data_IF_856395258410
#
_entry.id   IF_856395258410
#
_cell.length_a   1.000
_cell.length_b   1.000
_cell.length_c   1.000
_cell.angle_alpha   90.00
_cell.angle_beta   90.00
_cell.angle_gamma   90.00
#
_symmetry.space_group_name_H-M   'P 1'
#
loop_
_entity.id
_entity.type
_entity.pdbx_description
1 polymer ?
#
# COMPACT_ATOMS: atom_id res chain seq x y z
N UNK A 1 13.92 19.21 19.72
CA UNK A 1 13.04 18.16 20.18
C UNK A 1 13.27 17.49 18.53
N UNK A 2 13.93 15.74 19.07
CA UNK A 2 14.31 14.91 18.12
C UNK A 2 12.33 14.60 17.38
N UNK A 3 12.00 14.96 16.69
CA UNK A 3 11.15 14.14 15.44
C UNK A 3 11.23 12.73 15.38
N UNK A 4 10.51 12.08 16.18
CA UNK A 4 10.18 10.14 15.71
C UNK A 4 9.84 10.61 14.74
N UNK A 5 10.77 9.79 13.64
CA UNK A 5 10.61 9.74 11.98
C UNK A 5 8.92 9.32 12.19
N UNK A 6 8.05 9.92 11.88
CA UNK A 6 6.46 9.45 11.41
C UNK A 6 6.78 7.77 9.76
N UNK A 7 6.60 7.09 10.21
CA UNK A 7 6.65 5.86 9.03
C UNK A 7 5.72 6.60 7.80
N UNK A 8 6.85 5.73 6.81
CA UNK A 8 6.97 6.99 5.63
C UNK A 8 5.32 5.73 5.30
N UNK A 9 4.77 6.53 5.06
CA UNK A 9 2.78 5.66 4.14
C UNK A 9 3.28 5.24 3.51
N UNK A 10 2.33 3.78 3.07
CA UNK A 10 2.89 2.94 2.48
C UNK A 10 2.24 3.28 0.43
N UNK A 11 1.35 4.19 0.63
CA UNK A 11 1.94 4.59 -1.03
C UNK A 11 2.64 5.36 -1.77
N UNK A 12 3.83 6.26 -1.02
CA UNK A 12 4.81 6.88 -0.97
C UNK A 12 5.77 5.70 -1.01
N UNK A 13 5.80 4.86 -0.16
CA UNK A 13 6.78 3.43 -0.12
C UNK A 13 6.63 2.64 -1.83
N UNK A 14 5.25 2.53 -2.17
CA UNK A 14 4.95 1.79 -3.16
C UNK A 14 5.70 2.82 -4.42
N UNK A 15 5.31 3.81 -4.61
CA UNK A 15 5.48 5.00 -5.53
C UNK A 15 7.01 4.72 -5.87
N UNK A 16 8.04 4.82 -4.40
CA UNK A 16 9.13 5.10 -4.57
C UNK A 16 10.07 4.02 -5.41
N UNK A 17 9.33 2.46 -5.33
CA UNK A 17 9.63 1.27 -5.58
C UNK A 17 9.34 0.91 -7.16
N UNK A 18 8.32 1.84 -7.68
CA UNK A 18 7.73 1.79 -8.88
C UNK A 18 9.11 2.62 -9.82
N UNK A 19 9.45 3.86 -9.19
CA UNK A 19 10.52 4.29 -9.69
C UNK A 19 11.86 3.94 -9.89
N UNK A 20 11.94 3.55 -8.58
CA UNK A 20 13.24 2.56 -8.37
C UNK A 20 13.38 1.11 -9.81
N UNK A 21 11.83 0.83 -9.47
CA UNK A 21 12.17 -0.53 -11.07
C UNK A 21 11.56 -0.04 -12.00
N UNK A 22 11.65 1.16 -12.14
CA UNK A 22 11.58 1.72 -13.89
C UNK A 22 12.94 2.51 -14.09
N UNK A 23 13.79 2.43 -12.95
CA UNK A 23 15.09 3.11 -12.80
C UNK A 23 15.33 4.85 -13.09
N UNK A 24 14.20 5.03 -12.86
CA UNK A 24 14.46 6.70 -12.74
C UNK A 24 15.04 7.62 -11.79
N UNK A 25 15.61 8.52 -11.65
CA UNK A 25 16.19 9.33 -10.46
C UNK A 25 14.96 10.32 -9.79
N UNK A 26 15.32 10.22 -9.04
CA UNK A 26 13.88 11.61 -8.23
C UNK A 26 13.77 12.76 -8.97
N UNK A 27 14.65 13.51 -9.81
CA UNK A 27 14.58 14.35 -10.45
C UNK A 27 13.75 14.23 -11.13
N UNK A 28 14.25 13.23 -12.37
CA UNK A 28 13.12 12.44 -13.44
C UNK A 28 11.48 12.69 -12.92
N UNK A 29 11.39 11.98 -11.68
CA UNK A 29 10.22 11.89 -11.56
C UNK A 29 9.48 13.15 -11.17
N UNK A 30 10.18 14.15 -10.41
CA UNK A 30 10.02 15.54 -10.00
C UNK A 30 9.62 16.14 -11.25
N UNK A 31 10.63 16.34 -12.15
CA UNK A 31 9.98 17.17 -13.46
C UNK A 31 8.84 16.39 -13.96
N UNK A 32 8.65 15.21 -14.76
CA UNK A 32 7.38 14.59 -15.34
C UNK A 32 6.18 14.93 -14.19
N UNK A 33 6.22 14.98 -12.76
CA UNK A 33 5.05 14.92 -12.34
C UNK A 33 4.53 16.23 -12.01
N UNK A 34 5.79 17.71 -12.04
CA UNK A 34 5.53 18.69 -11.52
C UNK A 34 5.29 18.85 -10.38
N UNK A 35 6.18 18.02 -9.71
CA UNK A 35 6.82 18.30 -8.28
C UNK A 35 7.82 19.06 -8.03
N UNK A 36 7.89 19.99 -6.99
CA UNK A 36 9.45 21.01 -7.06
C UNK A 36 10.49 19.38 -6.74
N UNK A 37 11.41 19.55 -7.00
CA UNK A 37 12.37 18.52 -6.61
C UNK A 37 12.47 18.42 -5.07
N UNK A 38 12.93 19.31 -4.54
CA UNK A 38 13.02 19.00 -2.81
C UNK A 38 11.66 18.58 -2.44
N UNK A 39 10.56 19.15 -2.99
CA UNK A 39 9.06 18.41 -2.43
C UNK A 39 9.12 16.82 -2.42
N UNK A 40 9.89 16.32 -3.63
CA UNK A 40 9.55 14.95 -3.62
C UNK A 40 10.82 14.38 -3.35
N UNK A 41 11.79 14.86 -3.26
CA UNK A 41 12.65 14.33 -2.14
C UNK A 41 12.27 14.27 -0.90
N UNK A 42 11.38 14.85 -0.21
CA UNK A 42 11.28 15.16 1.41
C UNK A 42 10.03 13.89 1.41
N UNK A 43 9.11 13.73 0.17
CA UNK A 43 8.29 12.68 -0.01
C UNK A 43 8.96 11.26 0.38
N UNK A 44 9.12 10.90 -0.58
CA UNK A 44 10.26 10.16 -0.22
C UNK A 44 10.41 9.37 0.72
N UNK A 45 11.36 10.52 1.95
CA UNK A 45 12.15 10.48 3.07
C UNK A 45 11.47 10.55 4.13
N UNK A 46 10.08 10.95 4.30
CA UNK A 46 8.49 10.95 5.01
C UNK A 46 9.18 11.88 5.55
N UNK A 47 9.85 13.08 5.14
CA UNK A 47 9.43 14.42 5.63
C UNK A 47 8.40 15.54 5.25
N UNK A 48 7.54 15.32 4.41
CA UNK A 48 6.30 15.60 3.83
C UNK A 48 5.69 14.84 3.22
N UNK A 49 4.13 14.92 3.90
CA UNK A 49 3.20 14.38 3.46
C UNK A 49 2.70 14.53 1.73
N UNK A 50 2.21 13.58 1.51
CA UNK A 50 2.08 13.85 -0.22
C UNK A 50 0.47 14.10 -0.14
N UNK A 51 0.70 14.92 -1.48
CA UNK A 51 -1.32 15.09 -1.34
C UNK A 51 -1.85 14.14 -2.50
N UNK A 52 -3.10 14.36 -2.66
CA UNK A 52 -3.95 13.19 -3.76
C UNK A 52 -3.56 13.59 -4.99
N UNK A 53 -3.22 14.80 -4.83
CA UNK A 53 -2.95 15.58 -6.35
C UNK A 53 -1.78 14.81 -6.95
N UNK A 54 -0.85 15.56 -5.37
CA UNK A 54 0.62 14.81 -6.35
C UNK A 54 0.85 13.52 -6.58
N UNK A 55 0.05 12.61 -5.84
CA UNK A 55 0.05 11.16 -6.30
C UNK A 55 -0.67 10.60 -7.45
N UNK A 56 -1.57 11.74 -7.99
CA UNK A 56 -2.36 11.57 -9.14
C UNK A 56 -1.28 11.75 -10.08
N UNK A 57 -0.70 12.77 -9.98
CA UNK A 57 0.21 12.88 -11.31
C UNK A 57 1.57 11.87 -11.22
N UNK A 58 2.09 11.89 -9.80
CA UNK A 58 3.12 10.30 -10.48
C UNK A 58 2.15 9.38 -10.95
N UNK A 59 1.26 8.71 -10.40
CA UNK A 59 0.43 7.48 -11.00
C UNK A 59 0.19 7.81 -12.64
N UNK A 60 0.08 9.11 -13.08
CA UNK A 60 0.35 9.12 -14.46
C UNK A 60 1.71 9.20 -15.29
N UNK A 61 2.58 9.41 -14.68
CA UNK A 61 4.04 9.70 -15.22
C UNK A 61 3.94 7.67 -15.45
N UNK A 62 3.47 6.87 -14.55
CA UNK A 62 3.93 5.22 -14.56
C UNK A 62 3.20 4.74 -15.50
N UNK A 63 1.82 5.81 -16.30
CA UNK A 63 0.85 4.80 -16.60
C UNK A 63 -0.01 3.88 -15.41
N UNK A 64 -0.32 3.84 -14.40
CA UNK A 64 -0.76 2.75 -13.21
C UNK A 64 -2.15 3.92 -13.01
N UNK A 65 -3.24 3.08 -12.52
CA UNK A 65 -4.54 3.33 -12.19
C UNK A 65 -4.61 3.13 -10.73
N UNK A 66 -5.24 3.64 -9.81
CA UNK A 66 -5.75 3.89 -8.41
C UNK A 66 -5.65 2.73 -7.94
N UNK A 67 -6.09 2.08 -8.65
CA UNK A 67 -6.35 0.42 -8.30
C UNK A 67 -4.98 -0.35 -7.84
N UNK A 68 -4.32 -0.16 -9.16
CA UNK A 68 -2.70 -0.75 -9.34
C UNK A 68 -1.69 0.13 -7.68
N UNK A 69 -2.16 1.03 -7.51
CA UNK A 69 -1.99 2.02 -6.22
C UNK A 69 -2.69 1.03 -4.96
N UNK A 70 -3.70 0.86 -4.69
CA UNK A 70 -4.15 0.16 -3.65
C UNK A 70 -3.84 -1.50 -3.41
N UNK A 71 -3.61 -1.94 -4.76
CA UNK A 71 -2.71 -3.53 -4.99
C UNK A 71 -1.61 -3.38 -4.29
N UNK A 72 -0.51 -2.42 -5.05
CA UNK A 72 0.65 -2.24 -4.36
C UNK A 72 0.82 -2.41 -3.33
N UNK A 73 -0.08 -1.31 -2.41
CA UNK A 73 -0.17 -1.00 -1.13
C UNK A 73 -0.05 -2.03 0.08
N UNK A 74 -1.41 -3.64 -0.39
CA UNK A 74 -1.91 -4.37 0.25
C UNK A 74 -1.10 -5.13 0.94
N UNK A 75 0.34 -5.17 0.87
CA UNK A 75 1.49 -6.01 1.91
C UNK A 75 2.18 -5.06 2.97
N UNK A 76 2.05 -3.51 2.83
CA UNK A 76 2.42 -2.84 3.72
C UNK A 76 1.27 -1.90 4.24
N UNK A 77 0.24 -1.92 4.08
CA UNK A 77 -0.77 -1.71 5.20
C UNK A 77 -1.09 -2.28 6.40
N UNK A 78 -1.26 -2.46 7.36
CA UNK A 78 -2.03 -3.32 8.21
C UNK A 78 -3.53 -3.17 7.54
N UNK A 79 -3.65 -4.40 7.32
CA UNK A 79 -4.87 -5.13 7.49
C UNK A 79 -5.13 -5.63 8.77
N UNK A 80 -6.71 -5.04 9.63
CA UNK A 80 -7.05 -5.44 10.50
C UNK A 80 -8.44 -6.09 9.46
N UNK A 81 -9.26 -6.92 10.87
CA UNK A 81 -10.57 -7.70 10.66
C UNK A 81 -11.42 -6.85 9.93
N UNK A 82 -11.54 -5.75 9.89
CA UNK A 82 -12.33 -4.92 9.28
C UNK A 82 -12.79 -4.94 7.91
N UNK A 83 -11.28 -4.61 7.57
CA UNK A 83 -11.20 -4.54 5.95
C UNK A 83 -11.38 -6.19 5.81
N UNK A 84 -11.31 -7.20 6.23
CA UNK A 84 -11.30 -8.10 6.09
C UNK A 84 -12.92 -8.56 5.61
N UNK A 85 -13.55 -7.99 6.47
CA UNK A 85 -14.87 -8.46 6.86
C UNK A 85 -15.45 -7.03 5.77
N UNK A 86 -15.13 -6.49 5.63
CA UNK A 86 -15.54 -5.39 4.02
C UNK A 86 -15.19 -6.58 2.93
N UNK A 87 -14.01 -6.78 2.96
CA UNK A 87 -14.59 -7.03 1.38
C UNK A 87 -14.90 -8.69 1.06
N UNK A 88 -14.99 -9.78 2.39
CA UNK A 88 -15.68 -10.63 2.23
C UNK A 88 -17.51 -10.23 1.54
N UNK A 89 -18.15 -9.15 2.48
CA UNK A 89 -19.11 -8.60 2.12
C UNK A 89 -19.77 -8.45 0.53
N UNK A 90 -18.33 -8.27 -0.41
CA UNK A 90 -19.00 -8.11 -1.65
C UNK A 90 -18.92 -9.03 -2.41
N UNK A 91 -18.27 -10.20 -1.59
CA UNK A 91 -18.52 -11.70 -2.30
C UNK A 91 -19.94 -11.66 -2.68
N UNK A 92 -20.34 -12.75 -4.12
CA UNK A 92 -20.83 -13.50 -4.19
C UNK A 92 -21.52 -14.61 -3.36
N UNK A 93 -22.87 -14.96 -2.86
CA UNK A 93 -23.34 -15.38 -1.84
C UNK A 93 -22.68 -17.07 -1.87
N UNK A 94 -22.18 -18.10 -2.77
CA UNK A 94 -21.82 -18.89 -3.18
C UNK A 94 -20.13 -19.04 -2.98
N UNK A 95 -19.77 -18.09 -3.37
CA UNK A 95 -18.27 -17.72 -2.50
C UNK A 95 -18.18 -17.59 -1.27
N UNK A 96 -19.09 -16.51 -0.57
CA UNK A 96 -18.51 -16.16 0.97
C UNK A 96 -18.69 -16.99 1.82
N UNK A 97 -19.55 -18.40 1.90
CA UNK A 97 -19.53 -19.11 2.12
C UNK A 97 -18.10 -20.78 2.37
N UNK A 98 -17.73 -20.57 1.18
CA UNK A 98 -16.79 -20.89 0.81
C UNK A 98 -15.60 -20.61 1.84
N UNK A 99 -15.27 -19.58 1.28
CA UNK A 99 -14.44 -18.63 1.70
C UNK A 99 -14.53 -18.24 3.09
N UNK A 100 -15.22 -17.89 3.81
CA UNK A 100 -15.35 -18.29 5.40
C UNK A 100 -15.01 -19.32 5.51
N UNK A 101 -15.50 -20.53 5.12
CA UNK A 101 -14.63 -22.40 6.14
C UNK A 101 -13.19 -22.31 5.57
N UNK A 102 -13.18 -21.83 4.30
CA UNK A 102 -11.38 -21.94 4.43
C UNK A 102 -10.71 -20.70 5.41
N UNK A 103 -11.00 -19.64 5.82
CA UNK A 103 -10.61 -18.77 6.79
C UNK A 103 -10.64 -19.67 7.83
N UNK A 104 -11.70 -20.48 8.67
CA UNK A 104 -11.83 -21.02 9.55
C UNK A 104 -10.84 -22.42 9.41
N UNK A 105 -11.10 -22.88 8.80
CA UNK A 105 -9.92 -24.28 8.46
C UNK A 105 -8.36 -23.60 9.21
N UNK A 106 -7.94 -22.67 8.51
CA UNK A 106 -6.52 -21.82 8.43
C UNK A 106 -6.71 -21.70 10.09
N UNK A 107 -7.44 -20.74 10.72
CA UNK A 107 -7.52 -20.37 12.04
C UNK A 107 -7.18 -21.40 12.95
N UNK A 108 -8.36 -23.06 12.37
CA UNK A 108 -8.01 -24.14 13.22
C UNK A 108 -6.84 -24.16 13.65
N UNK A 109 -6.34 -24.72 12.08
CA UNK A 109 -4.63 -25.65 12.03
C UNK A 109 -3.62 -24.21 12.92
N UNK A 110 -4.03 -23.43 13.00
CA UNK A 110 -2.91 -22.10 13.25
C UNK A 110 -3.26 -22.13 14.71
N UNK A 111 -4.20 -22.83 15.35
CA UNK A 111 -4.66 -22.50 16.74
C UNK A 111 -4.10 -23.72 17.34
N UNK A 112 -4.43 -25.14 16.56
CA UNK A 112 -3.17 -26.49 16.63
C UNK A 112 -1.95 -25.95 16.97
N UNK A 113 -1.18 -25.79 16.08
CA UNK A 113 -0.16 -25.56 15.70
C UNK A 113 0.70 -24.29 17.21
N UNK A 114 -0.27 -23.98 17.76
CA UNK A 114 0.42 -23.28 18.71
C UNK A 114 0.06 -23.74 19.60
N UNK A 115 -0.65 -25.39 19.65
CA UNK A 115 -0.46 -25.46 21.45
C UNK A 115 1.00 -26.57 21.50
N UNK A 116 1.64 -26.50 22.39
CA UNK A 116 3.34 -27.04 22.85
C UNK A 116 2.32 -28.39 23.05
N UNK A 117 3.19 -29.43 22.53
CA UNK A 117 2.75 -30.94 22.71
C UNK A 117 3.66 -30.72 24.09
#
# INVERSE_FOLDING_TARGET
>A
MSMKNKPIEPIVLYLTQERLRNRMTQKQIAELSYIPLRTYQRIEQGESEITVNQVSRIIEVFGLTWLDVAWGETGRRHINTDDIAASIKHLPLSLRLTTFEAIKAIIHELEKAKKPT
#
